data_IF_109176979954
#
_entry.id   IF_109176979954
#
_cell.length_a   1.000
_cell.length_b   1.000
_cell.length_c   1.000
_cell.angle_alpha   90.00
_cell.angle_beta   90.00
_cell.angle_gamma   90.00
#
_symmetry.space_group_name_H-M   'P 1'
#
loop_
_entity.id
_entity.type
_entity.pdbx_description
1 polymer ?
#
# COMPACT_ATOMS: atom_id res chain seq x y z
N UNK A 1 -10.86 35.61 53.25
CA UNK A 1 -10.05 34.85 53.49
C UNK A 1 -10.02 34.15 52.44
N UNK A 2 -8.59 34.46 51.86
CA UNK A 2 -8.39 34.30 50.30
C UNK A 2 -7.53 33.07 50.16
N UNK A 3 -7.79 32.10 48.62
CA UNK A 3 -7.12 31.64 47.78
C UNK A 3 -7.13 31.38 46.45
N UNK A 4 -6.79 32.28 45.65
CA UNK A 4 -6.11 32.03 44.73
C UNK A 4 -5.99 30.82 43.87
N UNK A 5 -5.51 31.64 42.02
CA UNK A 5 -5.80 31.07 40.92
C UNK A 5 -4.95 30.00 40.78
N UNK A 6 -5.08 29.06 39.90
CA UNK A 6 -4.37 27.67 39.26
C UNK A 6 -4.65 27.94 37.73
N UNK A 7 -3.21 28.98 37.27
CA UNK A 7 -3.17 28.78 35.71
C UNK A 7 -2.77 27.55 34.89
N UNK A 8 -4.06 27.20 33.81
CA UNK A 8 -3.87 26.37 33.11
C UNK A 8 -2.55 26.53 31.80
N UNK A 9 -1.71 26.11 31.86
CA UNK A 9 -0.45 25.69 31.05
C UNK A 9 -0.84 24.67 30.28
N UNK A 10 -0.95 24.93 28.66
CA UNK A 10 -1.56 24.67 27.25
C UNK A 10 0.19 24.19 27.18
N UNK A 11 1.04 23.48 27.00
CA UNK A 11 1.99 22.98 26.14
C UNK A 11 1.95 22.54 24.84
N UNK A 12 1.53 23.65 24.19
CA UNK A 12 1.81 23.42 22.22
C UNK A 12 2.72 22.36 21.90
N UNK A 13 2.51 21.08 21.37
CA UNK A 13 3.92 20.37 21.02
C UNK A 13 4.22 21.25 19.40
N UNK A 14 5.62 21.10 19.47
CA UNK A 14 6.36 21.40 18.40
C UNK A 14 6.72 20.61 17.38
N UNK A 15 5.97 21.42 16.33
CA UNK A 15 5.58 20.77 14.79
C UNK A 15 7.42 20.82 14.16
N UNK A 16 7.28 18.96 13.59
CA UNK A 16 8.39 18.45 13.30
C UNK A 16 8.69 19.21 11.74
N UNK A 17 10.10 19.15 11.58
CA UNK A 17 10.95 19.85 10.84
C UNK A 17 11.05 19.71 9.16
N UNK A 18 10.68 20.32 8.35
CA UNK A 18 10.50 19.90 6.97
C UNK A 18 11.34 19.00 6.31
N UNK A 19 11.19 18.01 5.66
CA UNK A 19 12.63 17.59 5.06
C UNK A 19 12.99 18.30 3.66
N UNK A 20 14.58 18.11 3.24
CA UNK A 20 15.43 18.86 2.29
C UNK A 20 14.30 18.24 0.82
N UNK A 21 14.82 19.74 0.25
CA UNK A 21 14.47 19.62 -1.32
C UNK A 21 15.19 18.58 -2.05
N UNK A 22 14.07 18.04 -2.80
CA UNK A 22 14.71 16.89 -4.22
C UNK A 22 15.63 17.72 -5.19
N UNK A 23 16.91 17.40 -5.34
CA UNK A 23 17.18 17.93 -6.62
C UNK A 23 16.20 17.48 -7.79
N UNK A 24 16.21 18.32 -9.09
CA UNK A 24 15.96 18.38 -10.30
C UNK A 24 16.69 17.42 -11.26
N UNK A 25 16.18 16.18 -11.80
CA UNK A 25 16.43 15.75 -12.99
C UNK A 25 16.66 16.85 -14.36
N UNK A 26 17.59 16.50 -15.11
CA UNK A 26 18.25 17.45 -15.98
C UNK A 26 17.62 16.54 -17.21
N UNK A 27 17.15 17.11 -18.42
CA UNK A 27 17.07 16.53 -19.31
C UNK A 27 18.42 16.30 -20.63
N UNK A 28 18.48 14.94 -20.87
CA UNK A 28 19.29 14.80 -22.24
C UNK A 28 18.68 13.54 -23.19
N UNK A 29 17.74 13.68 -23.71
CA UNK A 29 18.72 13.71 -25.23
C UNK A 29 18.93 12.24 -25.42
N UNK A 30 17.37 12.32 -26.55
CA UNK A 30 17.40 10.85 -27.70
C UNK A 30 18.70 9.96 -28.51
N UNK A 31 19.12 8.84 -28.64
CA UNK A 31 19.42 7.93 -29.56
C UNK A 31 19.03 6.55 -29.88
N UNK A 32 18.42 6.66 -30.75
CA UNK A 32 17.81 5.54 -31.32
C UNK A 32 18.88 4.44 -31.61
N UNK A 33 18.87 2.60 -31.54
CA UNK A 33 19.38 1.77 -31.81
C UNK A 33 18.30 0.57 -32.34
N UNK A 34 17.90 0.41 -33.29
CA UNK A 34 17.73 -0.90 -33.75
C UNK A 34 18.47 -1.93 -33.85
N UNK A 35 18.34 -2.99 -33.30
CA UNK A 35 18.78 -4.25 -33.84
C UNK A 35 18.16 -5.19 -33.18
N UNK A 36 17.53 -5.97 -34.77
CA UNK A 36 16.51 -7.15 -34.64
C UNK A 36 17.18 -8.46 -34.40
N UNK A 37 17.37 -9.18 -33.44
CA UNK A 37 17.24 -10.85 -33.53
C UNK A 37 16.10 -11.41 -33.08
N UNK A 38 15.55 -11.87 -34.04
CA UNK A 38 13.86 -12.97 -33.21
C UNK A 38 15.16 -14.12 -32.42
N UNK A 39 14.39 -14.49 -31.45
CA UNK A 39 14.19 -15.49 -31.11
C UNK A 39 13.18 -15.82 -30.38
N UNK A 40 12.58 -17.47 -30.49
CA UNK A 40 11.87 -17.71 -30.64
C UNK A 40 10.60 -18.37 -29.71
N UNK A 41 10.73 -16.73 -29.07
CA UNK A 41 9.71 -16.90 -27.58
C UNK A 41 8.51 -17.90 -27.73
N UNK A 42 8.69 -19.35 -27.55
CA UNK A 42 7.21 -19.88 -26.86
C UNK A 42 6.24 -18.49 -26.54
N UNK A 43 5.31 -18.88 -26.31
CA UNK A 43 4.11 -17.74 -25.72
C UNK A 43 3.90 -18.60 -24.55
N UNK A 44 4.69 -17.88 -23.38
CA UNK A 44 4.24 -18.07 -22.36
C UNK A 44 3.40 -17.64 -21.81
N UNK A 45 2.01 -17.38 -21.84
CA UNK A 45 1.03 -17.11 -21.44
C UNK A 45 1.12 -15.88 -20.28
N UNK A 46 0.94 -15.02 -20.30
CA UNK A 46 1.13 -14.03 -19.03
C UNK A 46 0.47 -15.17 -18.07
N UNK A 47 1.06 -15.33 -16.70
CA UNK A 47 0.68 -16.00 -15.95
C UNK A 47 -0.69 -15.49 -15.24
N UNK A 48 -1.97 -15.85 -15.60
CA UNK A 48 -3.25 -14.84 -15.50
C UNK A 48 -3.58 -14.08 -13.93
N UNK A 49 -2.79 -12.97 -13.51
CA UNK A 49 -2.92 -12.33 -12.82
C UNK A 49 -4.47 -12.16 -12.41
N UNK A 50 -4.63 -13.03 -11.32
CA UNK A 50 -6.19 -13.37 -10.42
C UNK A 50 -6.52 -12.12 -10.40
N UNK A 51 -7.94 -12.31 -11.31
CA UNK A 51 -8.55 -11.29 -11.42
C UNK A 51 -8.98 -10.36 -10.18
N UNK A 52 -8.67 -8.87 -9.95
CA UNK A 52 -8.49 -8.28 -8.64
C UNK A 52 -9.77 -7.86 -8.97
N UNK A 53 -11.11 -8.87 -8.15
CA UNK A 53 -12.80 -8.63 -8.02
C UNK A 53 -12.89 -7.58 -6.46
N UNK A 54 -13.70 -6.33 -7.01
CA UNK A 54 -13.96 -5.85 -6.30
C UNK A 54 -14.95 -6.67 -5.11
N UNK A 55 -14.52 -5.88 -3.63
CA UNK A 55 -15.35 -5.92 -2.55
C UNK A 55 -16.67 -6.05 -2.25
N UNK A 56 -17.16 -5.79 -3.84
CA UNK A 56 -18.47 -5.42 -4.14
C UNK A 56 -19.21 -6.49 -4.81
N UNK A 57 -18.41 -7.22 -5.29
CA UNK A 57 -18.69 -8.67 -5.87
C UNK A 57 -19.17 -9.27 -4.86
N UNK A 58 -19.97 -10.39 -5.26
CA UNK A 58 -21.05 -11.35 -4.30
C UNK A 58 -19.88 -12.72 -4.95
N UNK A 59 -18.73 -11.90 -4.40
CA UNK A 59 -18.26 -13.70 -4.66
C UNK A 59 -17.05 -14.30 -3.13
N UNK A 60 -17.79 -15.40 -2.99
CA UNK A 60 -16.77 -16.39 -1.60
C UNK A 60 -15.62 -16.03 -2.00
N UNK A 61 -14.75 -16.01 -0.81
CA UNK A 61 -12.85 -15.75 -1.08
C UNK A 61 -12.93 -16.59 -0.05
N UNK A 62 -12.67 -18.09 -0.15
CA UNK A 62 -11.38 -18.60 1.06
C UNK A 62 -10.15 -18.86 1.02
N UNK A 63 -9.96 -17.50 2.35
CA UNK A 63 -8.70 -17.23 3.09
C UNK A 63 -8.11 -18.90 3.55
N UNK A 64 -6.92 -18.98 3.53
CA UNK A 64 -6.03 -19.78 4.18
C UNK A 64 -6.26 -20.01 5.81
N UNK A 65 -6.43 -20.87 6.60
CA UNK A 65 -6.05 -20.47 8.41
C UNK A 65 -5.26 -19.37 8.46
N UNK A 66 -5.30 -18.66 9.33
CA UNK A 66 -4.34 -17.46 10.22
C UNK A 66 -4.80 -15.92 9.04
N UNK A 67 -5.88 -15.92 8.19
CA UNK A 67 -6.00 -14.70 7.25
C UNK A 67 -7.60 -14.61 7.00
N UNK A 68 -8.20 -13.64 6.91
CA UNK A 68 -9.57 -12.80 6.60
C UNK A 68 -9.84 -12.40 5.88
N UNK A 69 -11.14 -12.32 4.94
CA UNK A 69 -11.51 -11.57 3.79
C UNK A 69 -11.37 -10.32 3.83
N UNK A 70 -10.38 -9.48 3.54
CA UNK A 70 -10.02 -7.86 3.21
C UNK A 70 -10.95 -7.03 3.24
N UNK A 71 -12.59 -7.36 2.94
CA UNK A 71 -13.42 -6.68 2.11
C UNK A 71 -13.72 -6.54 3.38
N UNK A 72 -14.19 -7.44 4.64
CA UNK A 72 -14.66 -7.03 5.65
C UNK A 72 -13.94 -6.41 6.71
N UNK A 73 -14.85 -5.10 6.84
CA UNK A 73 -14.34 -3.87 7.87
C UNK A 73 -13.36 -3.02 7.46
N UNK A 74 -13.81 -2.58 5.78
CA UNK A 74 -13.20 -1.13 4.79
C UNK A 74 -11.70 -1.88 4.64
N UNK A 75 -11.13 -3.10 5.02
CA UNK A 75 -9.81 -3.01 5.31
C UNK A 75 -8.90 -2.78 3.67
N UNK A 76 -9.36 -3.74 2.63
CA UNK A 76 -9.19 -3.54 1.03
C UNK A 76 -10.41 -3.15 0.24
N UNK A 77 -10.36 -2.72 -0.84
CA UNK A 77 -11.18 -2.36 -1.83
C UNK A 77 -11.46 -3.45 -3.07
N UNK A 78 -10.37 -4.42 -2.58
CA UNK A 78 -10.40 -5.23 -3.82
C UNK A 78 -10.41 -6.79 -2.65
N UNK A 79 -11.09 -7.86 -3.43
CA UNK A 79 -11.01 -9.03 -2.54
C UNK A 79 -9.66 -9.25 -2.56
N UNK A 80 -9.16 -9.60 -0.75
CA UNK A 80 -7.26 -10.29 -0.80
C UNK A 80 -7.54 -10.83 0.34
N UNK A 81 -6.66 -11.76 0.99
CA UNK A 81 -6.35 -12.43 2.14
C UNK A 81 -5.66 -11.33 2.63
N UNK A 82 -6.24 -11.35 3.99
CA UNK A 82 -4.93 -10.45 4.72
C UNK A 82 -4.94 -11.14 6.37
N UNK A 83 -3.70 -11.28 6.93
CA UNK A 83 -3.68 -12.15 8.14
C UNK A 83 -4.41 -11.46 9.30
N UNK A 84 -5.15 -12.39 9.97
CA UNK A 84 -6.02 -12.27 11.18
C UNK A 84 -5.31 -11.27 12.09
N UNK A 85 -6.00 -10.57 12.60
CA UNK A 85 -4.79 -9.18 13.49
C UNK A 85 -4.49 -8.03 13.04
N UNK A 86 -4.21 -7.92 11.60
CA UNK A 86 -3.33 -6.49 10.79
C UNK A 86 -4.63 -5.79 10.58
N UNK A 87 -4.43 -4.61 11.80
CA UNK A 87 -5.43 -2.94 11.26
C UNK A 87 -5.13 -2.47 10.44
N UNK A 88 -5.77 -2.11 9.49
CA UNK A 88 -5.48 -1.01 8.39
C UNK A 88 -5.46 0.41 8.74
N UNK A 89 -4.23 0.94 9.61
CA UNK A 89 -4.17 1.88 10.26
C UNK A 89 -3.83 3.03 9.39
N UNK A 90 -2.87 3.38 8.16
CA UNK A 90 -2.39 4.41 7.38
C UNK A 90 -2.97 4.37 6.32
N UNK A 91 -3.91 5.28 5.85
CA UNK A 91 -3.88 5.45 4.27
C UNK A 91 -3.21 5.46 3.54
N UNK A 92 -3.19 5.14 2.08
CA UNK A 92 -2.14 5.08 1.24
C UNK A 92 -1.49 6.84 0.97
N UNK A 93 -2.26 7.78 0.73
CA UNK A 93 -1.47 8.85 0.43
C UNK A 93 -0.94 9.44 1.47
N UNK A 94 -0.35 8.47 2.71
CA UNK A 94 0.63 8.98 3.72
C UNK A 94 2.24 7.90 3.55
N UNK A 95 3.05 8.16 2.87
CA UNK A 95 4.02 7.19 2.58
C UNK A 95 4.39 6.70 4.30
N UNK A 96 4.10 5.60 4.43
CA UNK A 96 4.77 4.51 5.63
C UNK A 96 6.29 3.98 5.34
N UNK A 97 7.39 3.96 5.64
CA UNK A 97 8.16 2.70 5.56
C UNK A 97 7.61 1.59 6.59
N UNK A 98 6.69 0.68 5.96
CA UNK A 98 6.40 -0.13 6.43
C UNK A 98 6.41 -1.53 5.88
N UNK A 99 7.67 -2.08 5.96
CA UNK A 99 8.12 -3.19 5.52
C UNK A 99 7.04 -4.68 5.77
N UNK A 100 6.54 -5.18 4.73
CA UNK A 100 5.32 -6.77 4.72
C UNK A 100 6.27 -7.28 5.19
N UNK A 101 6.08 -8.68 6.05
CA UNK A 101 6.56 -9.68 6.13
C UNK A 101 6.47 -10.50 4.97
N UNK A 102 7.76 -11.58 4.94
CA UNK A 102 7.74 -11.97 3.70
C UNK A 102 6.93 -12.82 2.86
N UNK A 103 6.59 -12.83 1.48
CA UNK A 103 5.28 -13.08 0.98
C UNK A 103 4.52 -12.28 0.98
N UNK A 104 4.28 -11.29 1.67
CA UNK A 104 3.33 -9.96 1.24
C UNK A 104 3.30 -9.17 0.78
N UNK A 105 2.52 -8.33 0.25
CA UNK A 105 2.99 -6.99 -0.38
C UNK A 105 2.11 -6.11 0.54
N UNK A 106 2.14 -5.07 0.46
CA UNK A 106 1.74 -3.64 0.35
C UNK A 106 0.63 -3.32 -0.59
N UNK A 107 -0.86 -3.56 -0.05
CA UNK A 107 -1.62 -2.96 -0.26
C UNK A 107 -1.46 -1.76 -1.63
N UNK A 108 -0.95 -1.05 -1.08
CA UNK A 108 -0.90 0.14 -1.89
C UNK A 108 -0.03 0.22 -2.86
N UNK A 109 1.55 -0.91 -2.63
CA UNK A 109 2.43 -0.88 -3.60
C UNK A 109 1.99 -1.80 -4.78
N UNK A 110 1.18 -2.55 -4.40
CA UNK A 110 0.41 -3.33 -5.41
C UNK A 110 -0.20 -3.11 -6.58
N UNK A 111 0.10 -2.98 -7.99
CA UNK A 111 -0.51 -2.70 -9.43
C UNK A 111 -1.33 -3.51 -10.12
N UNK A 112 -2.82 -3.59 -10.05
CA UNK A 112 -3.52 -2.18 -8.99
C UNK A 112 -3.25 -2.33 -7.84
N UNK A 113 -3.73 -1.57 -7.06
CA UNK A 113 -3.38 -1.39 -5.73
C UNK A 113 -5.11 -2.10 -5.46
N UNK A 114 -4.62 -2.93 -4.11
CA UNK A 114 -5.98 -3.62 -3.64
C UNK A 114 -6.31 -2.97 -2.44
N UNK A 115 -6.07 -1.51 -2.05
CA UNK A 115 -7.01 -0.71 -1.83
C UNK A 115 -6.36 0.75 -0.94
N UNK A 116 -6.88 1.83 -0.39
CA UNK A 116 -6.69 2.75 -0.42
C UNK A 116 -5.93 3.31 1.18
N UNK A 117 -5.50 2.27 2.12
CA UNK A 117 -5.25 2.05 3.18
C UNK A 117 -3.58 0.90 2.89
N UNK A 118 -2.71 1.34 3.64
CA UNK A 118 -1.89 0.60 3.84
C UNK A 118 -2.01 -0.94 4.69
N UNK A 119 -1.98 -2.34 4.46
CA UNK A 119 -2.20 -3.11 5.03
C UNK A 119 -1.19 -4.17 3.72
N UNK A 120 -0.80 -5.41 4.80
CA UNK A 120 0.28 -6.60 3.74
C UNK A 120 -0.95 -7.51 3.73
N UNK A 121 -1.39 -7.78 2.50
CA UNK A 121 -1.76 -8.56 1.79
C UNK A 121 -0.47 -9.69 1.11
N UNK A 122 -1.31 -11.11 1.38
CA UNK A 122 -0.93 -12.12 0.69
C UNK A 122 -0.55 -12.09 -0.53
N UNK A 123 0.80 -12.10 -1.24
CA UNK A 123 0.89 -11.50 -2.60
C UNK A 123 0.85 -13.83 -3.46
#
# INVERSE_FOLDING_TARGET
MFIVAGCASTEAPSAPSAPPARPKPDAATASSASFSSADTEVPVSPGAASPRISCLAEVEMHCRDGYENGCEGDRTTKMACVKKGLTAVVPCDREIVHGCPAGHVNSCFAKPPYGDKHICVKS
#
